data_IF_702528899379
#
_entry.id   IF_702528899379
#
_cell.length_a   1.000
_cell.length_b   1.000
_cell.length_c   1.000
_cell.angle_alpha   90.00
_cell.angle_beta   90.00
_cell.angle_gamma   90.00
#
_symmetry.space_group_name_H-M   'P 1'
#
loop_
_entity.id
_entity.type
_entity.pdbx_description
1 polymer ?
#
# COMPACT_ATOMS: atom_id res chain seq x y z
N UNK A 1 29.73 83.60 14.95
CA UNK A 1 29.17 83.84 13.84
C UNK A 1 29.72 83.46 13.23
N UNK A 2 29.88 82.32 12.13
CA UNK A 2 30.04 82.32 10.70
C UNK A 2 29.40 82.25 9.67
N UNK A 3 29.28 83.36 9.03
CA UNK A 3 28.80 83.58 7.62
C UNK A 3 28.45 82.62 6.60
N UNK A 4 27.77 81.62 6.37
CA UNK A 4 28.43 80.79 5.37
C UNK A 4 27.00 80.96 4.49
N UNK A 5 28.11 81.68 3.34
CA UNK A 5 27.56 82.33 2.14
C UNK A 5 27.00 80.51 1.49
N UNK A 6 25.77 80.49 1.49
CA UNK A 6 25.37 79.79 0.70
C UNK A 6 25.04 79.91 -1.10
N UNK A 7 26.36 80.28 -1.60
CA UNK A 7 25.82 80.30 -2.99
C UNK A 7 24.84 79.22 -3.86
N UNK A 8 23.37 79.35 -3.24
CA UNK A 8 22.38 78.77 -3.89
C UNK A 8 22.79 79.08 -5.75
N UNK A 9 23.01 78.10 -6.36
CA UNK A 9 22.83 78.55 -7.77
C UNK A 9 21.60 78.14 -8.06
N UNK A 10 20.67 79.16 -7.74
CA UNK A 10 18.94 79.63 -8.25
C UNK A 10 19.10 79.58 -9.91
N UNK A 11 19.10 78.26 -10.15
CA UNK A 11 18.73 77.55 -11.74
C UNK A 11 17.52 78.55 -12.13
N UNK A 12 17.29 79.62 -12.62
CA UNK A 12 16.34 80.13 -13.69
C UNK A 12 15.50 79.39 -13.91
N UNK A 13 15.72 78.38 -14.62
CA UNK A 13 15.38 77.22 -15.58
C UNK A 13 14.34 76.27 -14.29
N UNK A 14 13.30 76.27 -14.04
CA UNK A 14 12.93 75.44 -13.60
C UNK A 14 12.59 74.45 -14.52
N UNK A 15 12.87 73.12 -14.38
CA UNK A 15 12.61 71.70 -15.19
C UNK A 15 10.92 71.69 -15.50
N UNK A 16 10.19 71.94 -16.49
CA UNK A 16 8.70 72.16 -16.33
C UNK A 16 8.54 70.61 -16.91
N UNK A 17 8.91 69.83 -16.41
CA UNK A 17 8.38 68.34 -16.68
C UNK A 17 7.25 68.23 -15.60
N UNK A 18 6.09 67.36 -15.45
CA UNK A 18 5.75 66.77 -14.75
C UNK A 18 6.71 65.61 -13.98
N UNK A 19 7.62 65.75 -14.23
CA UNK A 19 8.48 64.40 -13.61
C UNK A 19 9.36 65.21 -12.47
N UNK A 20 8.82 66.28 -11.68
CA UNK A 20 9.63 66.74 -10.47
C UNK A 20 8.54 66.82 -9.10
N UNK A 21 8.92 66.32 -8.26
CA UNK A 21 8.34 66.78 -6.78
C UNK A 21 8.84 67.98 -6.18
N UNK A 22 8.35 69.01 -5.91
CA UNK A 22 8.82 70.05 -5.06
C UNK A 22 8.61 70.34 -3.81
N UNK A 23 9.47 69.71 -2.67
CA UNK A 23 9.03 69.92 -0.91
C UNK A 23 10.48 70.34 -0.88
N UNK A 24 10.40 71.65 0.12
CA UNK A 24 11.22 72.67 0.95
C UNK A 24 12.04 72.89 0.18
N UNK A 25 11.46 73.64 -0.96
CA UNK A 25 12.36 74.23 -1.94
C UNK A 25 13.28 73.59 -2.87
N UNK A 26 13.29 72.25 -2.99
CA UNK A 26 14.75 71.22 -3.40
C UNK A 26 13.48 70.60 -4.75
N UNK A 27 13.99 70.53 -5.85
CA UNK A 27 13.57 69.93 -6.76
C UNK A 27 13.62 68.37 -6.65
N UNK A 28 13.03 67.35 -6.92
CA UNK A 28 13.35 65.87 -6.76
C UNK A 28 12.86 64.76 -8.14
N UNK A 29 13.70 64.28 -8.98
CA UNK A 29 13.29 63.79 -9.93
C UNK A 29 12.71 62.95 -9.40
N UNK A 30 11.53 62.30 -9.91
CA UNK A 30 10.52 60.94 -9.31
C UNK A 30 9.84 60.63 -10.32
N UNK A 31 10.55 60.72 -11.59
CA UNK A 31 10.58 59.51 -12.97
C UNK A 31 11.37 58.13 -12.76
N UNK A 32 12.64 58.26 -12.05
CA UNK A 32 13.86 57.71 -11.57
C UNK A 32 12.72 56.60 -10.57
N UNK A 33 12.42 57.37 -9.58
CA UNK A 33 11.56 56.32 -8.35
C UNK A 33 10.78 55.54 -9.13
N UNK A 34 9.81 56.02 -10.17
CA UNK A 34 8.36 55.23 -10.67
C UNK A 34 9.01 53.99 -11.10
N UNK A 35 9.78 54.48 -11.92
CA UNK A 35 10.55 53.20 -13.02
C UNK A 35 11.19 52.39 -12.19
N UNK A 36 11.75 52.85 -10.85
CA UNK A 36 12.36 51.37 -10.14
C UNK A 36 11.30 51.13 -9.36
N UNK A 37 10.02 51.48 -8.79
CA UNK A 37 9.18 51.01 -8.04
C UNK A 37 8.08 50.14 -8.99
N UNK A 38 8.08 50.49 -10.35
CA UNK A 38 7.23 49.54 -11.25
C UNK A 38 8.74 48.25 -11.41
N UNK A 39 10.00 48.40 -11.51
CA UNK A 39 10.67 47.54 -11.79
C UNK A 39 11.11 46.38 -10.91
N UNK A 40 10.66 46.92 -9.71
CA UNK A 40 10.41 46.15 -8.66
C UNK A 40 9.20 45.32 -8.49
N UNK A 41 7.99 45.87 -8.94
CA UNK A 41 6.39 45.64 -8.77
C UNK A 41 6.48 44.46 -9.91
N UNK A 42 7.10 44.60 -11.12
CA UNK A 42 7.32 43.52 -12.23
C UNK A 42 8.74 42.32 -11.56
N UNK A 43 9.12 42.66 -11.03
CA UNK A 43 10.14 41.54 -10.27
C UNK A 43 9.67 40.40 -9.15
N UNK A 44 8.66 41.05 -8.23
CA UNK A 44 8.01 40.68 -7.40
C UNK A 44 6.76 39.93 -7.58
N UNK A 45 5.58 40.25 -9.15
CA UNK A 45 4.99 39.49 -9.82
C UNK A 45 5.72 38.60 -10.54
N UNK A 46 6.91 38.95 -10.99
CA UNK A 46 7.44 37.88 -11.78
C UNK A 46 7.49 36.53 -11.01
N UNK A 47 8.24 36.87 -9.56
CA UNK A 47 8.96 36.14 -8.72
C UNK A 47 7.57 35.45 -7.97
N UNK A 48 6.60 35.91 -7.78
CA UNK A 48 5.17 35.22 -7.72
C UNK A 48 4.80 34.21 -8.28
N UNK A 49 4.54 34.71 -9.86
CA UNK A 49 4.23 33.35 -10.95
C UNK A 49 5.28 32.82 -10.93
N UNK A 50 6.24 32.21 -10.96
CA UNK A 50 7.69 31.57 -10.46
C UNK A 50 6.95 30.49 -9.59
N UNK A 51 7.02 30.77 -8.24
CA UNK A 51 7.07 30.32 -7.49
C UNK A 51 5.41 29.51 -6.91
N UNK A 52 4.22 30.08 -7.80
CA UNK A 52 3.15 29.92 -7.92
C UNK A 52 3.23 28.73 -8.86
N UNK A 53 3.69 28.75 -9.98
CA UNK A 53 4.51 27.70 -10.92
C UNK A 53 5.22 26.36 -10.51
N UNK A 54 6.24 27.06 -9.94
CA UNK A 54 6.94 26.10 -8.87
C UNK A 54 6.33 24.80 -8.52
N UNK A 55 5.36 25.94 -7.02
CA UNK A 55 4.25 24.76 -6.25
C UNK A 55 3.72 23.84 -7.35
N UNK A 56 2.96 24.40 -8.49
CA UNK A 56 1.98 23.50 -9.09
C UNK A 56 3.06 22.13 -9.82
N UNK A 57 4.27 22.76 -10.25
CA UNK A 57 4.89 21.30 -10.58
C UNK A 57 5.10 20.59 -9.32
N UNK A 58 5.37 20.93 -8.67
CA UNK A 58 5.77 19.87 -7.16
C UNK A 58 4.19 19.25 -6.80
N UNK A 59 3.11 19.58 -6.67
CA UNK A 59 2.44 19.63 -6.46
C UNK A 59 1.74 17.52 -7.58
N UNK A 60 1.88 17.98 -8.82
CA UNK A 60 1.49 17.57 -10.00
C UNK A 60 2.82 16.48 -9.91
N UNK A 61 4.06 16.45 -9.72
CA UNK A 61 5.02 15.85 -9.95
C UNK A 61 4.50 14.67 -8.27
N UNK A 62 4.38 14.91 -7.05
CA UNK A 62 4.10 13.84 -6.07
C UNK A 62 2.98 13.24 -6.61
N UNK A 63 1.39 13.75 -7.33
CA UNK A 63 0.11 12.55 -7.60
C UNK A 63 1.03 11.76 -8.81
N UNK A 64 1.97 12.43 -9.55
CA UNK A 64 2.17 11.32 -10.66
C UNK A 64 2.97 10.12 -10.19
N UNK A 65 3.80 10.56 -8.90
CA UNK A 65 4.54 9.30 -8.41
C UNK A 65 3.79 8.67 -7.44
N UNK A 66 2.68 8.91 -7.12
CA UNK A 66 1.44 8.17 -6.19
C UNK A 66 0.97 7.35 -7.58
N UNK A 67 1.21 7.16 -8.41
CA UNK A 67 0.17 6.60 -9.16
C UNK A 67 0.91 5.60 -9.89
N UNK A 68 1.93 5.94 -10.28
CA UNK A 68 3.04 5.15 -10.61
C UNK A 68 3.44 4.20 -10.00
N UNK A 69 3.68 4.37 -8.18
CA UNK A 69 3.54 3.24 -7.30
C UNK A 69 2.31 3.02 -7.35
N UNK A 70 0.93 3.49 -7.43
CA UNK A 70 -0.38 2.51 -7.35
C UNK A 70 -0.44 1.57 -8.42
N UNK A 71 -0.21 1.97 -9.36
CA UNK A 71 0.42 1.20 -10.67
C UNK A 71 1.27 -0.12 -10.80
N UNK A 72 2.60 -0.05 -10.35
CA UNK A 72 3.56 -0.59 -10.51
C UNK A 72 3.14 -1.95 -9.41
N UNK A 73 2.35 -1.49 -7.93
CA UNK A 73 1.51 -2.72 -7.34
C UNK A 73 0.46 -3.16 -8.35
N UNK A 74 -0.10 -2.82 -8.94
CA UNK A 74 -1.17 -3.42 -9.55
C UNK A 74 -0.66 -4.22 -10.62
N UNK A 75 0.02 -3.49 -11.47
CA UNK A 75 0.80 -4.74 -12.21
C UNK A 75 1.68 -6.07 -11.71
N UNK A 76 2.34 -5.65 -10.36
CA UNK A 76 3.00 -7.44 -9.91
C UNK A 76 1.91 -7.88 -9.18
N UNK A 77 1.22 -7.58 -8.53
CA UNK A 77 -0.03 -8.35 -8.06
C UNK A 77 -1.03 -9.02 -9.35
N UNK A 78 -0.94 -8.54 -10.27
CA UNK A 78 -1.25 -8.61 -11.91
C UNK A 78 -0.59 -10.24 -11.85
N UNK A 79 0.85 -9.90 -11.54
CA UNK A 79 1.70 -10.95 -12.33
C UNK A 79 1.68 -12.09 -11.93
N UNK A 80 1.68 -11.68 -10.03
CA UNK A 80 1.66 -12.85 -9.09
C UNK A 80 0.54 -13.88 -9.06
N UNK A 81 -0.61 -13.06 -9.41
CA UNK A 81 -2.08 -14.34 -9.61
C UNK A 81 -1.77 -14.53 -10.93
N UNK A 82 -1.58 -14.26 -11.95
CA UNK A 82 -1.20 -14.97 -12.99
C UNK A 82 0.12 -16.17 -12.97
N UNK A 83 1.07 -16.44 -12.51
CA UNK A 83 2.38 -17.02 -12.03
C UNK A 83 1.63 -18.25 -10.83
N UNK A 84 0.53 -17.82 -10.33
CA UNK A 84 -0.15 -18.90 -9.04
C UNK A 84 -1.19 -19.69 -9.77
N UNK A 85 -1.61 -18.86 -10.94
CA UNK A 85 -2.80 -19.41 -12.23
C UNK A 85 -1.76 -20.58 -12.97
N UNK A 86 -0.22 -20.24 -13.52
CA UNK A 86 -0.07 -21.26 -14.44
C UNK A 86 0.54 -22.31 -12.96
N UNK A 87 1.34 -21.94 -11.97
CA UNK A 87 1.61 -23.27 -10.79
C UNK A 87 0.15 -24.20 -10.77
N UNK A 88 -0.83 -23.75 -10.79
CA UNK A 88 -2.05 -24.65 -10.42
C UNK A 88 -2.04 -25.65 -11.82
N UNK A 89 -2.25 -24.95 -13.03
CA UNK A 89 -2.38 -25.58 -13.99
C UNK A 89 -1.29 -26.46 -14.53
N UNK A 90 -0.58 -26.49 -14.02
CA UNK A 90 0.79 -27.78 -14.25
C UNK A 90 0.70 -28.75 -13.14
N UNK A 91 -0.64 -28.52 -11.61
CA UNK A 91 -0.67 -29.75 -11.05
C UNK A 91 -1.59 -30.72 -11.95
N UNK A 92 -0.76 -31.99 -11.80
CA UNK A 92 -1.39 -33.25 -11.59
C UNK A 92 -1.60 -34.29 -11.26
N UNK A 93 -1.27 -34.17 -9.49
CA UNK A 93 -1.24 -34.93 -8.44
C UNK A 93 -1.13 -34.09 -6.99
N UNK A 94 -1.57 -34.37 -6.20
CA UNK A 94 -2.23 -33.24 -5.07
C UNK A 94 -0.88 -33.29 -4.48
N UNK A 95 0.23 -34.46 -4.25
CA UNK A 95 1.62 -34.13 -3.94
C UNK A 95 2.48 -32.76 -4.76
N UNK A 96 2.12 -32.22 -5.34
CA UNK A 96 2.31 -30.88 -5.78
C UNK A 96 2.04 -29.85 -5.27
N UNK A 97 0.85 -29.64 -4.31
CA UNK A 97 0.30 -28.33 -4.07
C UNK A 97 1.55 -27.32 -3.43
N UNK A 98 2.86 -27.71 -3.03
CA UNK A 98 3.56 -27.10 -2.76
C UNK A 98 4.34 -26.17 -3.21
N UNK A 99 4.43 -26.80 -4.77
CA UNK A 99 4.86 -25.49 -5.77
C UNK A 99 3.83 -24.45 -6.12
N UNK A 100 2.51 -24.79 -5.86
CA UNK A 100 1.85 -23.44 -5.91
C UNK A 100 2.16 -22.64 -4.50
N UNK A 101 2.24 -22.92 -3.29
CA UNK A 101 2.08 -22.78 -1.79
C UNK A 101 3.45 -21.90 -1.98
N UNK A 102 4.81 -22.49 -2.44
CA UNK A 102 6.18 -21.62 -3.26
C UNK A 102 5.45 -20.52 -3.85
N UNK A 103 5.48 -20.98 -4.98
CA UNK A 103 4.22 -19.46 -5.51
C UNK A 103 3.22 -18.77 -5.28
N UNK A 104 3.12 -18.76 -4.20
CA UNK A 104 2.08 -17.87 -3.72
C UNK A 104 3.15 -17.28 -2.26
N UNK A 105 3.89 -17.46 -1.46
CA UNK A 105 4.85 -17.55 -0.65
C UNK A 105 5.58 -16.63 -1.24
N UNK A 106 6.95 -16.46 -2.14
CA UNK A 106 7.42 -15.87 -3.47
C UNK A 106 6.41 -14.38 -3.69
N UNK A 107 5.27 -15.14 -3.80
CA UNK A 107 4.20 -13.53 -4.49
C UNK A 107 4.56 -12.07 -3.28
N UNK A 108 4.17 -13.07 -1.99
CA UNK A 108 3.69 -12.00 -0.92
C UNK A 108 4.83 -11.35 -0.31
N UNK A 109 6.35 -12.43 -0.71
CA UNK A 109 7.84 -11.80 -0.47
C UNK A 109 8.07 -10.31 -1.36
N UNK A 110 7.34 -10.63 -2.76
CA UNK A 110 7.68 -9.67 -3.84
C UNK A 110 7.15 -8.45 -3.61
N UNK A 111 5.51 -8.84 -2.82
CA UNK A 111 5.07 -7.59 -2.62
C UNK A 111 5.10 -7.19 -0.95
N UNK A 112 6.34 -7.57 -0.33
CA UNK A 112 6.62 -6.92 0.74
C UNK A 112 5.56 -7.27 2.51
N UNK A 113 4.54 -8.40 1.74
CA UNK A 113 3.57 -8.37 2.81
C UNK A 113 4.54 -9.10 3.87
N UNK A 114 4.12 -8.66 5.35
CA UNK A 114 4.82 -9.62 6.43
C UNK A 114 3.95 -10.71 7.00
N UNK A 115 4.18 -11.72 6.19
CA UNK A 115 3.78 -13.08 6.91
C UNK A 115 4.76 -13.78 7.40
N UNK A 116 4.79 -14.58 8.46
CA UNK A 116 5.59 -15.75 8.72
C UNK A 116 5.16 -17.01 8.23
N UNK A 117 3.93 -17.50 7.66
CA UNK A 117 3.28 -18.80 7.41
C UNK A 117 2.24 -19.05 6.29
N UNK A 118 2.09 -19.67 5.93
CA UNK A 118 0.69 -20.24 4.78
C UNK A 118 0.24 -21.23 5.52
N UNK A 119 -1.28 -21.25 6.00
CA UNK A 119 -1.83 -22.81 5.39
C UNK A 119 -3.41 -22.56 4.29
N UNK A 120 -3.36 -23.82 4.25
CA UNK A 120 -4.70 -24.57 3.89
C UNK A 120 -5.49 -25.87 4.27
N UNK A 121 -6.83 -24.98 4.79
CA UNK A 121 -7.61 -25.84 5.72
C UNK A 121 -8.73 -26.13 4.51
N UNK A 122 -8.59 -27.73 4.00
CA UNK A 122 -9.71 -28.34 3.52
C UNK A 122 -10.66 -29.41 3.90
N UNK A 123 -12.20 -28.87 4.06
CA UNK A 123 -12.83 -29.56 4.61
C UNK A 123 -13.38 -31.06 3.61
N UNK A 124 -13.52 -32.51 4.25
CA UNK A 124 -14.32 -32.98 3.60
C UNK A 124 -15.00 -33.51 4.48
N UNK A 125 -16.70 -33.14 3.82
CA UNK A 125 -17.66 -33.10 4.78
C UNK A 125 -18.20 -34.71 4.48
N UNK A 126 -17.80 -34.97 3.68
CA UNK A 126 -17.91 -37.12 3.49
C UNK A 126 -17.28 -37.63 4.52
N UNK A 127 -16.35 -37.70 4.87
CA UNK A 127 -15.37 -38.27 5.92
C UNK A 127 -15.84 -37.06 7.19
N UNK A 128 -16.12 -36.29 7.54
CA UNK A 128 -16.07 -35.07 8.41
C UNK A 128 -14.72 -35.12 9.39
N UNK A 129 -13.84 -34.87 8.22
CA UNK A 129 -12.25 -34.43 8.32
C UNK A 129 -12.05 -33.09 7.86
N UNK A 130 -10.55 -32.26 8.62
CA UNK A 130 -10.34 -31.07 8.32
C UNK A 130 -8.86 -31.77 7.67
N UNK A 131 -8.47 -31.65 6.58
CA UNK A 131 -7.11 -31.70 6.06
C UNK A 131 -6.47 -29.99 6.34
N UNK A 132 -5.38 -30.49 7.04
CA UNK A 132 -4.51 -29.02 6.96
C UNK A 132 -3.05 -28.72 6.28
N UNK A 133 -2.87 -28.38 5.09
CA UNK A 133 -1.58 -28.07 4.86
C UNK A 133 -0.81 -27.05 5.31
N UNK A 134 0.46 -26.87 5.95
CA UNK A 134 1.23 -25.75 6.60
C UNK A 134 2.75 -25.60 6.20
N UNK A 135 2.65 -24.66 5.57
CA UNK A 135 3.96 -24.13 4.72
C UNK A 135 4.51 -23.05 5.59
N UNK A 136 5.70 -23.49 5.80
CA UNK A 136 6.67 -22.16 6.81
C UNK A 136 8.27 -22.71 5.82
N UNK A 137 8.65 -21.10 5.17
CA UNK A 137 10.14 -21.32 4.82
C UNK A 137 10.02 -22.03 3.59
N UNK A 138 10.71 -23.27 3.23
CA UNK A 138 11.07 -23.85 1.95
C UNK A 138 10.50 -25.25 2.64
N UNK A 139 9.72 -25.55 3.74
CA UNK A 139 9.01 -26.88 4.38
C UNK A 139 7.66 -26.89 3.89
N UNK A 140 6.89 -27.61 3.68
CA UNK A 140 5.27 -27.66 4.35
C UNK A 140 5.05 -29.40 4.31
N UNK A 141 3.62 -29.70 5.02
CA UNK A 141 3.27 -30.99 4.95
C UNK A 141 1.71 -30.84 5.21
N UNK A 142 1.02 -32.11 4.86
CA UNK A 142 -0.21 -32.55 5.29
C UNK A 142 -0.54 -32.97 6.44
N UNK A 143 -1.01 -32.58 7.26
CA UNK A 143 -1.46 -33.03 8.69
C UNK A 143 -3.33 -32.66 8.27
N UNK A 144 -3.63 -33.93 9.28
CA UNK A 144 -5.31 -34.34 9.33
C UNK A 144 -5.82 -34.34 10.79
N UNK A 145 -7.05 -33.86 11.25
CA UNK A 145 -7.41 -33.63 12.02
C UNK A 145 -9.28 -34.30 11.95
N UNK A 146 -9.20 -35.14 12.74
CA UNK A 146 -10.21 -35.48 13.12
C UNK A 146 -11.68 -34.96 14.51
N UNK A 147 -10.55 -33.54 15.17
CA UNK A 147 -10.99 -33.05 16.16
C UNK A 147 -12.70 -32.13 15.50
N UNK A 148 -13.67 -32.71 16.47
CA UNK A 148 -14.62 -31.82 16.04
C UNK A 148 -14.80 -30.48 16.44
N UNK A 149 -14.38 -29.88 17.10
CA UNK A 149 -13.96 -28.10 17.76
C UNK A 149 -13.44 -27.95 16.43
N UNK A 150 -12.00 -28.72 15.86
CA UNK A 150 -11.13 -27.52 14.76
C UNK A 150 -12.29 -28.23 13.41
N UNK A 151 -13.26 -29.23 13.14
CA UNK A 151 -13.97 -29.31 11.98
C UNK A 151 -15.24 -27.73 11.86
N UNK A 152 -15.82 -27.70 12.97
CA UNK A 152 -16.47 -26.92 13.07
C UNK A 152 -16.28 -25.30 12.87
N UNK A 153 -14.82 -25.02 13.75
CA UNK A 153 -14.42 -23.92 13.59
C UNK A 153 -14.05 -23.29 11.93
N UNK A 154 -13.33 -24.41 11.64
CA UNK A 154 -13.02 -24.37 9.91
C UNK A 154 -14.02 -24.20 9.32
N UNK A 155 -15.20 -25.22 9.44
CA UNK A 155 -16.65 -24.72 8.71
C UNK A 155 -17.08 -23.66 8.92
N UNK A 156 -17.19 -23.23 9.95
CA UNK A 156 -17.64 -21.55 10.47
C UNK A 156 -17.34 -20.51 9.82
N UNK A 157 -15.39 -20.36 9.51
CA UNK A 157 -14.57 -20.16 8.16
C UNK A 157 -14.75 -20.14 7.36
N UNK A 158 -15.36 -21.40 6.90
CA UNK A 158 -15.68 -21.58 4.96
C UNK A 158 -17.59 -20.92 4.85
N UNK A 159 -18.11 -20.70 5.83
CA UNK A 159 -19.58 -20.13 6.23
C UNK A 159 -19.17 -18.58 5.96
N UNK A 160 -17.99 -18.14 6.03
CA UNK A 160 -18.13 -16.66 7.10
C UNK A 160 -18.79 -15.84 5.19
N UNK A 161 -18.87 -14.62 5.05
CA UNK A 161 -18.79 -13.53 3.94
C UNK A 161 -18.05 -13.19 3.77
N UNK A 162 -16.69 -13.32 3.97
CA UNK A 162 -15.18 -12.62 3.69
C UNK A 162 -14.25 -13.07 4.12
N UNK A 163 -12.90 -12.59 4.18
CA UNK A 163 -11.52 -12.89 5.21
C UNK A 163 -12.84 -12.51 6.51
N UNK A 164 -12.01 -13.04 7.49
CA UNK A 164 -11.92 -12.93 8.84
C UNK A 164 -10.37 -12.86 9.63
N UNK A 165 -10.41 -11.94 10.13
CA UNK A 165 -8.98 -11.05 10.20
C UNK A 165 -8.96 -10.97 12.07
N UNK A 166 -8.01 -11.47 12.20
CA UNK A 166 -7.80 -11.46 13.70
C UNK A 166 -6.16 -10.65 14.11
N UNK A 167 -6.64 -9.58 13.94
CA UNK A 167 -5.66 -8.31 14.16
C UNK A 167 -4.68 -8.49 15.21
N UNK A 168 -4.68 -9.07 16.55
CA UNK A 168 -3.92 -9.08 17.84
C UNK A 168 -4.41 -10.42 18.33
N UNK A 169 -3.77 -11.70 18.34
CA UNK A 169 -4.30 -13.11 19.06
C UNK A 169 -3.96 -12.55 20.54
N UNK A 170 -2.77 -12.24 20.56
CA UNK A 170 -2.16 -11.87 22.06
C UNK A 170 -3.33 -10.61 23.02
N UNK A 171 -3.99 -9.91 22.13
CA UNK A 171 -4.94 -8.80 22.81
C UNK A 171 -6.46 -9.36 22.82
N UNK A 172 -7.04 -10.46 21.64
CA UNK A 172 -7.74 -10.87 21.61
C UNK A 172 -8.02 -12.16 21.04
N UNK A 173 -8.48 -13.35 21.32
CA UNK A 173 -8.15 -14.46 21.01
C UNK A 173 -10.34 -15.14 21.10
N UNK A 174 -10.67 -14.62 20.37
CA UNK A 174 -12.17 -14.92 20.59
C UNK A 174 -12.55 -16.48 20.63
N UNK A 175 -11.15 -17.02 19.97
CA UNK A 175 -11.76 -18.76 20.05
C UNK A 175 -10.77 -19.85 20.69
N UNK A 176 -10.16 -19.09 21.27
CA UNK A 176 -9.32 -19.88 22.04
C UNK A 176 -7.65 -20.63 21.25
N UNK A 177 -7.67 -20.19 20.18
CA UNK A 177 -6.67 -20.60 19.35
C UNK A 177 -5.30 -20.16 19.35
N UNK A 178 -5.06 -18.92 19.95
CA UNK A 178 -3.96 -18.86 19.99
C UNK A 178 -2.28 -20.15 20.50
N UNK A 179 -3.01 -20.73 21.55
CA UNK A 179 -1.74 -21.88 22.06
C UNK A 179 -1.80 -23.27 20.99
N UNK A 180 -2.86 -23.19 20.37
CA UNK A 180 -3.20 -24.64 19.29
C UNK A 180 -2.29 -23.47 18.08
N UNK A 181 -2.21 -22.31 17.53
CA UNK A 181 -1.62 -22.15 16.31
C UNK A 181 -0.18 -21.82 17.14
N UNK A 182 0.21 -21.45 17.73
CA UNK A 182 1.66 -21.41 17.95
C UNK A 182 2.47 -22.68 18.56
N UNK A 183 1.52 -23.72 18.90
CA UNK A 183 1.80 -25.22 19.00
C UNK A 183 2.62 -25.24 17.38
N UNK A 184 1.75 -25.09 16.47
CA UNK A 184 2.20 -25.34 15.06
C UNK A 184 3.20 -24.71 14.38
N UNK A 185 3.09 -23.04 15.07
CA UNK A 185 3.93 -22.40 14.28
C UNK A 185 5.42 -21.68 14.57
N UNK A 186 5.03 -22.05 16.00
CA UNK A 186 6.00 -21.55 17.04
C UNK A 186 5.88 -20.19 17.50
N UNK A 187 5.71 -19.89 18.86
CA UNK A 187 5.57 -18.36 19.20
C UNK A 187 7.02 -17.17 18.40
N UNK A 188 6.15 -16.12 18.70
CA UNK A 188 5.02 -15.85 18.57
C UNK A 188 4.12 -15.11 17.25
N UNK A 189 2.99 -15.98 17.69
CA UNK A 189 2.12 -15.35 15.98
C UNK A 189 0.96 -14.42 17.10
N UNK A 190 1.01 -13.57 16.00
CA UNK A 190 0.26 -12.05 16.19
C UNK A 190 -1.10 -11.83 15.96
N UNK A 191 -1.09 -12.22 14.31
CA UNK A 191 -2.52 -12.09 13.26
C UNK A 191 -2.21 -12.97 12.19
N UNK A 192 -3.40 -13.23 11.98
CA UNK A 192 -3.68 -14.44 11.39
C UNK A 192 -5.21 -13.98 10.57
N UNK A 193 -5.08 -14.46 9.35
CA UNK A 193 -5.89 -13.94 8.06
C UNK A 193 -6.55 -15.25 7.73
N UNK A 194 -8.19 -15.28 7.34
CA UNK A 194 -8.55 -16.31 7.56
C UNK A 194 -9.51 -15.93 6.42
N UNK A 195 -8.95 -16.70 5.08
CA UNK A 195 -9.80 -16.33 3.51
C UNK A 195 -10.90 -17.35 2.92
N UNK A 196 -11.81 -17.31 3.27
CA UNK A 196 -12.99 -18.58 2.83
C UNK A 196 -13.07 -18.81 1.62
N UNK A 197 -12.60 -19.97 1.20
CA UNK A 197 -13.22 -20.74 -0.17
C UNK A 197 -14.30 -22.05 -0.10
N UNK A 198 -14.82 -22.12 -1.66
CA UNK A 198 -15.59 -23.45 -0.80
C UNK A 198 -15.12 -24.71 -0.62
N UNK A 199 -14.21 -25.21 -0.83
CA UNK A 199 -13.53 -26.17 -0.36
C UNK A 199 -12.84 -25.83 1.16
N UNK A 200 -12.51 -24.68 1.56
CA UNK A 200 -11.54 -24.53 2.66
C UNK A 200 -11.74 -23.14 3.09
N UNK A 201 -10.73 -23.04 3.82
CA UNK A 201 -10.02 -21.45 4.06
C UNK A 201 -8.25 -21.57 3.52
N UNK A 202 -8.13 -20.54 3.19
CA UNK A 202 -6.63 -19.80 2.87
C UNK A 202 -6.36 -19.13 3.79
N UNK A 203 -5.34 -19.51 5.11
CA UNK A 203 -4.67 -18.83 5.87
C UNK A 203 -3.52 -17.95 5.99
N UNK A 204 -2.97 -17.04 6.15
CA UNK A 204 -1.68 -16.21 6.44
C UNK A 204 -1.69 -15.96 7.65
N UNK A 205 -0.55 -16.03 8.22
CA UNK A 205 -0.01 -15.86 9.62
C UNK A 205 0.79 -14.70 9.94
N UNK A 206 1.20 -14.05 10.73
CA UNK A 206 2.49 -12.95 11.49
C UNK A 206 2.50 -12.88 12.34
N UNK A 207 3.94 -12.70 12.48
CA UNK A 207 4.48 -12.30 13.88
C UNK A 207 4.16 -11.19 14.66
N UNK A 208 3.83 -10.12 13.62
CA UNK A 208 3.37 -9.02 13.79
C UNK A 208 1.62 -8.56 14.44
N UNK A 209 1.44 -7.98 15.05
CA UNK A 209 0.28 -7.71 15.33
C UNK A 209 -0.50 -6.36 13.75
N UNK A 210 -1.27 -6.62 13.84
CA UNK A 210 -1.75 -5.93 12.69
C UNK A 210 -0.87 -5.81 11.64
N UNK A 211 -0.39 -7.04 10.56
CA UNK A 211 0.08 -7.21 9.69
C UNK A 211 -0.51 -6.91 8.41
N UNK A 212 -1.47 -7.04 8.62
CA UNK A 212 -2.35 -7.35 6.78
C UNK A 212 -3.03 -5.68 6.52
N UNK A 213 -2.64 -5.03 5.89
CA UNK A 213 -3.53 -3.69 5.44
C UNK A 213 -4.95 -4.07 4.89
N UNK A 214 -5.60 -3.40 4.52
CA UNK A 214 -7.10 -3.48 3.61
C UNK A 214 -7.12 -4.05 2.51
N UNK A 215 -5.53 -3.22 1.32
CA UNK A 215 -5.11 -4.04 0.35
C UNK A 215 -4.26 -5.40 0.55
N UNK A 216 -3.79 -5.77 1.32
CA UNK A 216 -3.10 -6.93 1.29
C UNK A 216 -4.53 -8.03 1.67
N UNK A 217 -5.50 -7.82 2.55
CA UNK A 217 -6.65 -8.71 2.54
C UNK A 217 -7.24 -8.97 1.00
N UNK A 218 -7.51 -7.51 0.47
CA UNK A 218 -8.21 -8.10 -0.55
C UNK A 218 -7.31 -8.60 -1.88
N UNK A 219 -5.91 -8.48 -1.76
CA UNK A 219 -4.54 -9.50 -2.70
C UNK A 219 -5.06 -10.90 -2.13
N UNK A 220 -5.13 -11.30 -0.70
CA UNK A 220 -4.94 -12.80 -0.37
C UNK A 220 -6.70 -13.46 -0.87
N UNK A 221 -7.76 -12.17 -0.91
CA UNK A 221 -9.14 -12.75 -1.37
C UNK A 221 -9.02 -13.25 -2.75
N UNK A 222 -8.16 -12.16 -3.44
CA UNK A 222 -7.94 -12.73 -5.23
C UNK A 222 -7.06 -14.14 -5.17
N UNK A 223 -6.31 -14.62 -3.90
CA UNK A 223 -5.34 -15.51 -4.17
C UNK A 223 -6.24 -16.78 -3.81
N UNK A 224 -7.04 -16.92 -2.77
CA UNK A 224 -8.15 -17.35 -2.76
C UNK A 224 -8.91 -17.64 -3.64
N UNK A 225 -9.49 -17.23 -4.61
CA UNK A 225 -10.24 -17.37 -5.92
C UNK A 225 -9.50 -18.28 -6.86
N UNK A 226 -8.47 -17.77 -6.84
CA UNK A 226 -7.43 -18.89 -7.51
C UNK A 226 -6.97 -20.29 -7.01
N UNK A 227 -6.74 -20.60 -5.64
CA UNK A 227 -6.42 -21.72 -5.54
C UNK A 227 -8.05 -22.43 -5.41
N UNK A 228 -8.95 -22.01 -5.53
CA UNK A 228 -10.60 -22.66 -5.52
C UNK A 228 -10.77 -23.14 -6.75
N UNK A 229 -10.16 -22.66 -8.02
CA UNK A 229 -10.09 -23.10 -9.09
C UNK A 229 -9.21 -24.05 -9.47
N UNK A 230 -8.02 -24.12 -8.55
CA UNK A 230 -7.05 -25.25 -8.49
C UNK A 230 -7.80 -26.36 -7.98
N UNK A 231 -8.19 -26.03 -6.70
CA UNK A 231 -8.98 -27.25 -6.35
C UNK A 231 -10.07 -28.21 -6.92
N UNK A 232 -10.82 -26.68 -7.61
CA UNK A 232 -11.72 -27.80 -8.32
C UNK A 232 -10.95 -28.80 -9.82
N UNK A 233 -9.95 -27.89 -10.40
CA UNK A 233 -9.09 -28.76 -11.43
C UNK A 233 -8.51 -29.93 -10.72
N UNK A 234 -8.41 -30.43 -9.87
CA UNK A 234 -8.01 -31.47 -9.27
C UNK A 234 -8.44 -32.77 -8.81
N UNK A 235 -10.23 -32.13 -8.08
CA UNK A 235 -11.38 -32.54 -8.13
C UNK A 235 -11.53 -33.44 -9.68
N UNK A 236 -11.82 -32.64 -10.67
CA UNK A 236 -12.00 -32.89 -11.93
C UNK A 236 -11.13 -34.09 -12.54
N UNK A 237 -9.68 -33.88 -12.02
CA UNK A 237 -8.60 -35.10 -12.54
C UNK A 237 -9.06 -36.47 -11.36
N UNK A 238 -9.18 -36.38 -10.13
CA UNK A 238 -9.86 -37.72 -9.06
C UNK A 238 -11.27 -38.45 -9.73
N UNK A 239 -11.95 -37.66 -9.89
CA UNK A 239 -13.65 -38.21 -11.04
C UNK A 239 -13.28 -38.89 -12.19
N UNK A 240 -12.66 -38.58 -13.28
CA UNK A 240 -12.02 -39.17 -14.27
C UNK A 240 -11.40 -40.38 -14.75
N UNK A 241 -10.55 -40.69 -13.43
CA UNK A 241 -9.84 -42.37 -13.53
C UNK A 241 -10.66 -43.46 -13.20
#
# INVERSE_FOLDING_TARGET
>A
MVEIEAEGVYSSQRPCSTDFLYTQGVARNISDRELEEASLQGQQESARRIGAHAGQIRSAYRQLQQQIKVRQRQEAEAESIQKIRDAIWRISKAEQIDDVLCTIHDSLRGLDIDFYGISINHVDKSRSIVRHYSFAGDEGGWTVSQDRVVIERVSNLVQADGPTYHVDLHREDLWEEHDKIESGWGPPIRSVIDVPFEAGTFAVNSRSPEAFSERDQQFLVKMAVVLQEGFRHMSDLQDVQ
#
